data_IF_891445516825
#
_entry.id   IF_891445516825
#
_cell.length_a   1.000
_cell.length_b   1.000
_cell.length_c   1.000
_cell.angle_alpha   90.00
_cell.angle_beta   90.00
_cell.angle_gamma   90.00
#
_symmetry.space_group_name_H-M   'P 1'
#
loop_
_entity.id
_entity.type
_entity.pdbx_description
1 polymer ?
#
# COMPACT_ATOMS: atom_id res chain seq x y z
N UNK A 1 -9.98 -7.91 -13.94
CA UNK A 1 -10.60 -8.23 -12.61
C UNK A 1 -9.05 -7.53 -12.39
N UNK A 2 -10.41 -6.39 -11.39
CA UNK A 2 -9.09 -5.85 -10.25
C UNK A 2 -8.45 -7.02 -8.84
N UNK A 3 -7.13 -6.47 -9.38
CA UNK A 3 -5.84 -7.61 -8.26
C UNK A 3 -5.48 -6.78 -6.84
N UNK A 4 -5.79 -7.77 -5.69
CA UNK A 4 -4.51 -7.04 -4.88
C UNK A 4 -3.10 -7.54 -4.83
N UNK A 5 -2.20 -6.36 -4.84
CA UNK A 5 -0.73 -6.76 -5.39
C UNK A 5 -0.10 -6.32 -3.90
N UNK A 6 0.58 -7.66 -4.09
CA UNK A 6 1.36 -7.25 -2.88
C UNK A 6 2.76 -6.67 -2.93
N UNK A 7 3.19 -5.82 -2.45
CA UNK A 7 4.34 -4.51 -3.04
C UNK A 7 5.43 -4.77 -1.64
N UNK A 8 6.59 -6.00 -2.28
CA UNK A 8 7.74 -5.99 -1.52
C UNK A 8 8.33 -5.54 -1.80
N UNK A 9 8.62 -4.07 -1.71
CA UNK A 9 9.71 -3.15 -2.43
C UNK A 9 10.56 -2.58 -1.21
N UNK A 10 11.09 -2.32 -0.66
CA UNK A 10 11.61 -1.11 -0.14
C UNK A 10 11.46 0.03 -0.09
N UNK A 11 11.26 1.00 0.79
CA UNK A 11 10.79 2.43 0.50
C UNK A 11 11.71 3.21 -0.34
N UNK A 12 11.60 4.01 -1.46
CA UNK A 12 11.88 4.32 -2.55
C UNK A 12 11.50 4.81 -3.85
N UNK A 13 12.25 5.61 -4.73
CA UNK A 13 11.35 5.57 -6.15
C UNK A 13 10.89 4.36 -6.97
N UNK A 14 11.17 3.43 -6.74
CA UNK A 14 10.71 2.04 -7.61
C UNK A 14 9.17 1.56 -6.74
N UNK A 15 9.04 2.09 -5.10
CA UNK A 15 8.48 1.94 -4.22
C UNK A 15 6.95 2.68 -5.04
N UNK A 16 6.99 3.77 -5.35
CA UNK A 16 6.52 5.01 -5.37
C UNK A 16 5.93 4.49 -7.25
N UNK A 17 6.73 4.37 -7.83
CA UNK A 17 6.56 4.41 -9.46
C UNK A 17 5.71 2.92 -9.19
N UNK A 18 6.17 1.72 -8.32
CA UNK A 18 5.30 0.52 -8.86
C UNK A 18 3.68 1.07 -7.71
N UNK A 19 3.29 2.06 -6.86
CA UNK A 19 2.49 2.33 -6.32
C UNK A 19 1.50 3.46 -7.15
N UNK A 20 2.17 3.84 -8.09
CA UNK A 20 1.18 5.37 -9.24
C UNK A 20 0.62 3.78 -10.56
N UNK A 21 2.09 2.95 -10.93
CA UNK A 21 1.53 1.68 -11.93
C UNK A 21 0.34 1.00 -11.41
N UNK A 22 0.44 0.28 -10.46
CA UNK A 22 -0.72 -1.05 -10.18
C UNK A 22 -2.13 0.09 -9.57
N UNK A 23 -2.44 1.35 -9.09
CA UNK A 23 -3.73 2.42 -9.39
C UNK A 23 -3.85 2.81 -10.79
N UNK A 24 -2.85 2.76 -11.81
CA UNK A 24 -3.60 3.36 -13.06
C UNK A 24 -3.61 2.17 -13.81
N UNK A 25 -3.32 0.83 -13.16
CA UNK A 25 -4.15 -0.34 -13.86
C UNK A 25 -5.68 -0.84 -12.65
N UNK A 26 -5.97 0.05 -11.86
CA UNK A 26 -6.97 0.03 -11.15
C UNK A 26 -6.82 -0.93 -9.48
N UNK A 27 -5.95 -1.56 -9.78
CA UNK A 27 -5.70 -2.12 -8.49
C UNK A 27 -5.42 -1.77 -7.35
N UNK A 28 -5.43 -2.49 -6.08
CA UNK A 28 -5.16 -2.21 -4.97
C UNK A 28 -3.77 -2.63 -4.69
N UNK A 29 -3.28 -1.14 -3.75
CA UNK A 29 -1.95 -2.05 -3.01
C UNK A 29 -1.91 -2.75 -2.15
N UNK A 30 -0.97 -3.78 -1.54
CA UNK A 30 -0.84 -4.03 -0.35
C UNK A 30 0.42 -4.48 0.10
N UNK A 31 1.07 -3.34 0.61
CA UNK A 31 2.53 -3.05 1.13
C UNK A 31 2.68 -3.99 2.49
N UNK A 32 3.88 -5.06 1.73
CA UNK A 32 4.46 -5.97 2.72
C UNK A 32 5.60 -5.36 3.53
N UNK A 33 5.76 -5.35 4.86
CA UNK A 33 6.74 -5.02 5.49
C UNK A 33 8.53 -5.84 5.30
N UNK A 34 9.30 -4.84 4.34
CA UNK A 34 10.35 -5.74 3.99
C UNK A 34 11.36 -6.42 4.95
N UNK A 35 10.91 -5.79 6.77
CA UNK A 35 11.68 -6.64 7.90
C UNK A 35 11.00 -8.07 8.44
N UNK A 36 10.17 -8.67 7.81
CA UNK A 36 9.42 -9.94 8.05
C UNK A 36 10.38 -10.82 7.48
N UNK A 37 10.37 -11.70 8.27
CA UNK A 37 11.16 -13.10 7.68
C UNK A 37 10.37 -13.30 6.58
N UNK A 38 10.97 -13.73 5.28
CA UNK A 38 10.51 -14.44 4.43
C UNK A 38 8.86 -15.26 4.03
N UNK A 39 9.48 -16.15 5.00
CA UNK A 39 8.38 -17.49 5.42
C UNK A 39 7.66 -16.29 5.72
N UNK A 40 7.54 -15.40 6.63
CA UNK A 40 6.56 -14.43 7.56
C UNK A 40 5.85 -13.78 6.04
N UNK A 41 5.96 -13.18 5.31
CA UNK A 41 5.83 -12.47 4.09
C UNK A 41 4.93 -13.42 3.48
N UNK A 42 5.20 -14.62 3.05
CA UNK A 42 4.97 -15.59 2.42
C UNK A 42 3.33 -15.48 2.93
N UNK A 43 3.31 -16.24 4.54
CA UNK A 43 1.94 -16.90 4.59
C UNK A 43 1.04 -15.32 4.85
N UNK A 44 1.66 -13.88 5.07
CA UNK A 44 0.46 -13.12 4.92
C UNK A 44 0.36 -12.49 3.67
N UNK A 45 0.77 -12.73 2.53
CA UNK A 45 0.58 -12.96 1.23
C UNK A 45 -0.58 -13.27 1.11
N UNK A 46 -0.29 -15.17 1.04
CA UNK A 46 -1.64 -15.91 1.26
C UNK A 46 -3.02 -15.54 1.79
N UNK A 47 -2.23 -15.14 3.12
CA UNK A 47 -3.17 -15.07 4.28
C UNK A 47 -4.74 -13.70 3.48
N UNK A 48 -3.82 -12.67 3.21
CA UNK A 48 -4.58 -11.49 2.61
C UNK A 48 -5.01 -11.86 1.13
N UNK A 49 -4.76 -13.38 0.50
CA UNK A 49 -5.63 -13.79 -0.54
C UNK A 49 -4.78 -12.23 -1.47
N UNK A 50 -3.81 -12.30 -1.53
CA UNK A 50 -3.11 -11.48 -3.08
C UNK A 50 -2.85 -12.18 -4.54
N UNK A 51 -3.11 -11.10 -5.38
CA UNK A 51 -3.44 -12.12 -6.68
C UNK A 51 -1.96 -11.57 -7.38
N UNK A 52 -1.29 -10.83 -6.79
CA UNK A 52 0.24 -10.58 -7.28
C UNK A 52 0.79 -10.40 -6.12
N UNK A 53 2.08 -10.47 -6.66
CA UNK A 53 3.41 -9.75 -6.35
C UNK A 53 4.38 -9.14 -6.86
N UNK A 54 4.76 -7.71 -6.61
CA UNK A 54 6.06 -7.05 -6.94
C UNK A 54 7.10 -6.82 -6.15
N UNK A 55 8.17 -7.55 -6.49
CA UNK A 55 9.31 -7.59 -5.69
C UNK A 55 10.82 -6.91 -6.74
N UNK A 56 12.05 -6.96 -5.99
CA UNK A 56 13.06 -6.89 -6.91
C UNK A 56 12.96 -7.31 -8.08
N UNK A 57 12.82 -8.68 -8.12
CA UNK A 57 12.96 -9.53 -9.42
C UNK A 57 11.88 -9.24 -10.24
N UNK A 58 10.87 -8.34 -10.54
CA UNK A 58 9.73 -8.14 -11.32
C UNK A 58 8.46 -8.38 -10.17
N UNK A 59 7.72 -8.97 -11.27
CA UNK A 59 6.02 -9.00 -11.09
C UNK A 59 5.72 -10.52 -11.20
N UNK A 60 4.88 -11.03 -10.81
CA UNK A 60 4.50 -12.31 -10.80
C UNK A 60 3.03 -12.45 -10.12
N UNK A 61 2.54 -12.71 -10.85
CA UNK A 61 0.98 -13.24 -10.74
C UNK A 61 0.91 -14.73 -9.86
N UNK A 62 -0.23 -14.61 -8.95
CA UNK A 62 -0.33 -15.59 -8.24
C UNK A 62 -1.86 -16.26 -7.96
N UNK A 63 -2.16 -17.40 -7.55
CA UNK A 63 -3.46 -17.83 -7.38
C UNK A 63 -4.02 -16.71 -5.52
N UNK A 64 -4.90 -15.73 -6.11
CA UNK A 64 -5.56 -14.68 -5.49
C UNK A 64 -6.89 -14.61 -5.16
N UNK A 65 -7.37 -13.38 -4.78
CA UNK A 65 -9.20 -12.63 -4.93
C UNK A 65 -9.09 -11.96 -5.53
N UNK A 66 -10.16 -11.33 -6.42
CA UNK A 66 -10.21 -10.06 -6.84
C UNK A 66 -10.83 -8.79 -5.58
N UNK A 67 -10.37 -7.80 -6.00
CA UNK A 67 -10.44 -6.71 -4.42
C UNK A 67 -11.85 -5.89 -5.89
N UNK A 68 -12.81 -5.43 -5.07
CA UNK A 68 -13.89 -4.30 -5.54
C UNK A 68 -13.03 -3.13 -6.23
N UNK A 69 -13.74 -2.26 -6.93
CA UNK A 69 -13.90 -1.76 -7.79
C UNK A 69 -13.62 -0.09 -6.73
N UNK A 70 -12.38 0.55 -6.96
CA UNK A 70 -12.05 1.77 -6.24
C UNK A 70 -11.35 1.30 -4.62
N UNK A 71 -11.34 -0.37 -4.65
CA UNK A 71 -10.36 -0.22 -3.48
C UNK A 71 -8.56 0.21 -4.03
N UNK A 72 -7.75 0.60 -3.44
CA UNK A 72 -6.83 1.30 -3.22
C UNK A 72 -5.26 1.10 -2.36
N UNK A 73 -5.77 0.44 -1.59
CA UNK A 73 -4.90 0.20 -0.21
C UNK A 73 -5.69 -1.10 0.93
N UNK A 74 -4.85 -2.20 0.59
CA UNK A 74 -5.12 -2.81 1.86
C UNK A 74 -3.50 -2.95 2.70
N UNK A 75 -3.94 -3.16 4.31
CA UNK A 75 -2.96 -2.96 5.14
C UNK A 75 -3.48 -3.69 6.04
N UNK A 76 -2.58 -4.69 6.69
CA UNK A 76 -2.44 -5.63 7.84
C UNK A 76 -2.29 -4.99 9.27
N UNK A 77 -3.37 -5.34 9.94
CA UNK A 77 -3.57 -5.06 10.93
C UNK A 77 -3.36 -6.51 12.21
N UNK A 78 -2.58 -6.30 13.39
CA UNK A 78 -2.39 -7.52 13.97
C UNK A 78 -3.39 -8.02 14.48
N UNK A 79 -4.65 -7.94 14.59
CA UNK A 79 -6.00 -7.93 15.18
C UNK A 79 -5.87 -8.48 16.37
N UNK A 80 -7.05 -8.52 17.41
CA UNK A 80 -6.89 -8.98 19.09
C UNK A 80 -7.53 -10.46 18.93
N UNK A 81 -7.53 -10.97 17.77
CA UNK A 81 -7.43 -12.89 17.60
C UNK A 81 -6.51 -13.48 17.38
N UNK A 82 -5.11 -13.08 16.76
CA UNK A 82 -4.21 -13.56 16.77
C UNK A 82 -4.13 -13.83 15.17
N UNK A 83 -4.63 -13.46 14.21
CA UNK A 83 -4.83 -13.64 12.97
C UNK A 83 -4.69 -12.22 12.50
N UNK A 84 -4.33 -12.07 11.56
CA UNK A 84 -4.35 -10.13 10.56
C UNK A 84 -5.37 -10.00 9.56
N UNK A 85 -6.13 -9.04 10.09
CA UNK A 85 -7.11 -8.37 8.99
C UNK A 85 -6.76 -7.53 8.34
N UNK A 86 -7.19 -8.03 6.87
CA UNK A 86 -6.95 -6.62 5.92
C UNK A 86 -8.25 -5.41 6.32
N UNK A 87 -8.04 -4.40 6.59
CA UNK A 87 -8.38 -3.41 6.31
C UNK A 87 -8.43 -2.35 4.88
N UNK A 88 -9.41 -2.15 3.90
CA UNK A 88 -9.72 -1.94 3.00
C UNK A 88 -9.56 -0.47 2.68
N UNK A 89 -8.74 0.52 2.02
CA UNK A 89 -9.06 1.82 1.83
C UNK A 89 -9.35 2.20 0.13
N UNK A 90 -10.31 2.98 0.27
CA UNK A 90 -10.76 3.50 -1.11
C UNK A 90 -10.01 4.46 -1.79
N UNK A 91 -9.49 4.48 -2.80
CA UNK A 91 -8.93 5.80 -3.99
C UNK A 91 -9.04 6.76 -2.94
N UNK A 92 -10.75 6.96 -3.27
CA UNK A 92 -11.29 8.83 -2.46
C UNK A 92 -10.96 8.58 -1.25
N UNK A 93 -11.17 7.48 -0.51
CA UNK A 93 -10.65 7.51 0.91
C UNK A 93 -9.48 8.18 1.36
N UNK A 94 -7.91 7.71 0.33
CA UNK A 94 -7.16 8.09 0.63
C UNK A 94 -6.38 9.73 0.10
N UNK A 95 -7.16 9.79 -1.16
CA UNK A 95 -7.13 11.27 -1.74
C UNK A 95 -7.87 12.32 -1.00
N UNK A 96 -8.99 12.26 -0.15
CA UNK A 96 -9.52 13.11 1.05
C UNK A 96 -8.85 12.97 2.37
N UNK A 97 -8.09 12.04 2.91
CA UNK A 97 -7.28 11.97 3.78
C UNK A 97 -6.04 12.88 3.71
N UNK A 98 -5.56 12.89 2.34
CA UNK A 98 -4.50 13.67 1.92
C UNK A 98 -4.59 15.01 1.76
N UNK A 99 -5.54 15.48 0.71
CA UNK A 99 -6.27 16.56 0.98
C UNK A 99 -6.51 17.24 2.00
N UNK A 100 -6.98 16.46 2.83
CA UNK A 100 -7.31 17.51 4.46
C UNK A 100 -6.30 17.86 5.41
N UNK A 101 -5.51 16.78 5.41
CA UNK A 101 -3.84 17.11 5.48
C UNK A 101 -3.27 18.13 5.18
N UNK A 102 -2.82 18.45 3.53
CA UNK A 102 -2.28 19.31 3.42
C UNK A 102 -3.09 20.35 3.48
N UNK A 103 -3.78 20.84 3.14
CA UNK A 103 -4.40 21.64 3.75
C UNK A 103 -4.88 22.33 5.21
N UNK A 104 -5.00 21.31 5.95
CA UNK A 104 -4.66 21.53 7.62
C UNK A 104 -3.26 22.17 7.90
N UNK A 105 -2.45 21.66 7.32
CA UNK A 105 -0.80 22.28 7.63
C UNK A 105 -0.20 23.03 6.98
N UNK A 106 -1.14 23.61 5.52
CA UNK A 106 -0.77 24.61 4.73
C UNK A 106 0.52 24.04 3.73
N UNK A 107 0.67 22.77 3.68
CA UNK A 107 1.78 22.26 2.83
C UNK A 107 1.77 22.97 1.79
N UNK A 108 2.73 23.43 1.03
CA UNK A 108 3.15 24.01 -0.26
C UNK A 108 4.23 22.83 -1.11
N UNK A 109 3.53 21.96 -2.07
CA UNK A 109 4.37 20.90 -2.86
C UNK A 109 5.48 21.26 -2.94
N UNK A 110 5.60 22.59 -3.67
CA UNK A 110 6.95 23.22 -4.24
C UNK A 110 7.99 23.38 -3.45
N UNK A 111 7.73 23.26 -2.39
CA UNK A 111 8.86 23.75 -1.53
C UNK A 111 8.74 22.98 -0.28
N UNK A 112 7.54 22.55 -0.39
CA UNK A 112 7.61 21.15 0.99
C UNK A 112 7.92 20.11 0.92
N UNK A 113 8.78 19.26 1.70
CA UNK A 113 8.59 17.84 2.10
C UNK A 113 8.18 16.95 2.70
N UNK A 114 7.52 15.74 2.69
CA UNK A 114 7.18 15.01 3.53
C UNK A 114 8.06 14.10 3.72
N UNK A 115 8.67 13.21 4.96
CA UNK A 115 9.67 12.99 5.47
C UNK A 115 8.31 11.51 5.89
N UNK A 116 8.86 9.93 5.47
CA UNK A 116 8.09 8.67 5.70
C UNK A 116 9.27 7.99 6.55
N UNK A 117 9.05 8.54 8.19
CA UNK A 117 9.49 7.63 8.87
C UNK A 117 8.87 6.81 9.69
N UNK A 118 7.80 6.74 9.02
CA UNK A 118 7.17 5.20 9.38
C UNK A 118 6.91 4.14 8.66
N UNK A 119 6.82 2.43 8.85
CA UNK A 119 6.90 1.49 8.11
C UNK A 119 6.07 1.67 7.08
N UNK A 120 6.04 1.62 5.85
CA UNK A 120 5.29 1.64 4.56
C UNK A 120 4.29 0.66 4.57
N UNK A 121 4.10 -0.42 5.08
CA UNK A 121 3.44 -1.06 5.45
C UNK A 121 2.52 -0.96 6.84
N UNK A 122 2.53 0.05 7.45
CA UNK A 122 1.11 1.02 8.12
C UNK A 122 0.65 1.92 7.57
N UNK A 123 -0.67 1.72 7.84
CA UNK A 123 -1.65 3.38 7.46
C UNK A 123 -0.93 4.61 7.72
N UNK A 124 -0.41 4.58 8.64
CA UNK A 124 0.53 5.85 9.07
C UNK A 124 1.62 6.37 8.06
N UNK A 125 2.16 5.18 7.80
CA UNK A 125 3.52 5.36 6.79
C UNK A 125 3.76 5.20 5.76
N UNK A 126 2.20 4.73 4.68
CA UNK A 126 1.63 4.35 3.62
C UNK A 126 1.11 5.78 3.50
N UNK A 127 0.23 6.28 4.27
CA UNK A 127 -0.21 8.00 4.17
C UNK A 127 0.51 9.22 4.09
N UNK A 128 1.67 8.98 4.29
CA UNK A 128 2.96 9.41 4.06
C UNK A 128 2.95 9.79 2.28
N UNK A 129 3.34 8.80 1.78
CA UNK A 129 3.60 8.47 0.38
C UNK A 129 2.43 9.52 -0.45
N UNK A 130 1.13 9.04 0.21
CA UNK A 130 -0.17 9.38 -0.19
C UNK A 130 -0.35 10.94 -0.64
N UNK A 131 0.22 11.85 0.98
CA UNK A 131 0.02 13.11 0.81
C UNK A 131 0.99 13.83 0.13
N UNK A 132 2.42 12.88 -0.58
CA UNK A 132 3.23 13.25 -1.00
C UNK A 132 2.82 13.33 -2.99
N UNK A 133 1.86 12.48 -2.92
CA UNK A 133 1.28 12.25 -4.53
C UNK A 133 0.29 13.28 -5.05
N UNK A 134 -0.76 13.87 -3.83
CA UNK A 134 -1.63 14.72 -4.02
C UNK A 134 -1.29 16.49 -3.15
#
# INVERSE_FOLDING_TARGET
VNRLVALCLPGGPSYVDAIRRIWDEGDAVFPVDQRLPKASQADLIEHMAASAIVDSGGEASIAGRPVETGDALVVATSGSTGLPKGVVLTHDALAANAQATNSFLGVESASDKWLACLPLSHVGGFSVVVRALY
#
